data_IF_361413087070
#
_entry.id   IF_361413087070
#
_cell.length_a   1.000
_cell.length_b   1.000
_cell.length_c   1.000
_cell.angle_alpha   90.00
_cell.angle_beta   90.00
_cell.angle_gamma   90.00
#
_symmetry.space_group_name_H-M   'P 1'
#
loop_
_entity.id
_entity.type
_entity.pdbx_description
1 polymer ?
#
# COMPACT_ATOMS: atom_id res chain seq x y z
N UNK A 1 -8.44 0.37 3.82
CA UNK A 1 -8.67 -0.16 2.73
C UNK A 1 -8.09 -1.43 2.51
N UNK A 2 -8.66 -2.28 2.72
CA UNK A 2 -8.20 -3.70 2.14
C UNK A 2 -7.88 -3.53 1.04
N UNK A 3 -6.59 -4.21 0.34
CA UNK A 3 -6.31 -4.09 -1.39
C UNK A 3 -7.43 -5.84 -1.77
N UNK A 4 -7.71 -5.66 -2.53
CA UNK A 4 -8.48 -6.92 -3.55
C UNK A 4 -7.30 -8.14 -3.15
N UNK A 5 -6.35 -7.44 -4.03
CA UNK A 5 -5.08 -8.57 -3.91
C UNK A 5 -4.37 -9.05 -2.75
N UNK A 6 -4.42 -8.05 -2.15
CA UNK A 6 -3.64 -8.48 -0.50
C UNK A 6 -4.47 -9.66 -0.16
N UNK A 7 -5.91 -9.18 0.35
CA UNK A 7 -6.79 -10.07 0.94
C UNK A 7 -7.21 -11.58 0.46
N UNK A 8 -7.26 -11.90 -1.15
CA UNK A 8 -7.28 -13.33 -1.68
C UNK A 8 -5.63 -13.41 -2.19
N UNK A 9 -4.77 -13.06 -1.63
CA UNK A 9 -3.34 -13.71 -2.58
C UNK A 9 -3.18 -15.06 -2.19
N UNK A 10 -3.61 -15.53 -1.12
CA UNK A 10 -3.37 -17.31 -0.95
C UNK A 10 -4.05 -17.85 -1.99
N UNK A 11 -5.54 -17.68 -2.21
CA UNK A 11 -6.30 -18.39 -2.98
C UNK A 11 -5.84 -18.21 -4.39
N UNK A 12 -5.34 -17.07 -4.92
CA UNK A 12 -5.25 -16.26 -6.11
C UNK A 12 -4.04 -16.99 -6.89
N UNK A 13 -2.80 -17.28 -6.20
CA UNK A 13 -1.72 -18.14 -5.98
C UNK A 13 -2.27 -19.82 -6.61
N UNK A 14 -2.82 -20.08 -5.58
CA UNK A 14 -3.30 -21.87 -5.95
C UNK A 14 -4.02 -21.55 -6.88
N UNK A 15 -5.26 -20.91 -7.34
CA UNK A 15 -6.08 -21.00 -8.57
C UNK A 15 -5.53 -20.57 -10.03
N UNK A 16 -4.35 -19.90 -9.75
CA UNK A 16 -3.81 -19.87 -10.85
C UNK A 16 -2.63 -20.80 -10.82
N UNK A 17 -1.52 -20.93 -10.09
CA UNK A 17 -0.94 -22.45 -10.69
C UNK A 17 -1.74 -23.30 -10.47
N UNK A 18 -2.87 -24.05 -10.08
CA UNK A 18 -3.60 -24.94 -10.48
C UNK A 18 -4.07 -25.12 -11.89
N UNK A 19 -4.83 -23.78 -12.60
CA UNK A 19 -5.16 -24.10 -13.58
C UNK A 19 -4.02 -23.68 -14.74
N UNK A 20 -3.25 -22.91 -14.56
CA UNK A 20 -2.37 -22.78 -15.05
C UNK A 20 -1.53 -23.91 -15.42
N UNK A 21 -0.86 -24.52 -14.51
CA UNK A 21 -0.06 -26.03 -14.81
C UNK A 21 -0.82 -26.96 -15.17
N UNK A 22 -1.69 -27.29 -15.09
CA UNK A 22 -2.88 -28.69 -15.27
C UNK A 22 -2.47 -29.39 -16.54
N UNK A 23 -2.22 -30.29 -17.08
CA UNK A 23 -2.39 -30.65 -18.54
C UNK A 23 -3.41 -31.49 -18.62
N UNK A 24 -4.34 -31.71 -17.59
CA UNK A 24 -5.64 -32.37 -17.70
C UNK A 24 -6.89 -31.95 -18.23
N UNK A 25 -7.29 -30.57 -18.04
CA UNK A 25 -7.82 -30.07 -18.08
C UNK A 25 -7.72 -28.51 -18.09
N UNK A 26 -8.52 -27.56 -19.04
CA UNK A 26 -7.87 -26.36 -19.40
C UNK A 26 -9.04 -25.17 -18.98
N UNK A 27 -10.02 -25.43 -18.16
CA UNK A 27 -10.60 -25.01 -17.15
C UNK A 27 -11.40 -25.40 -16.35
N UNK A 28 -11.83 -24.96 -15.04
CA UNK A 28 -12.41 -26.28 -13.22
C UNK A 28 -13.34 -24.90 -12.92
N UNK A 29 -14.35 -25.92 -12.61
CA UNK A 29 -15.54 -25.40 -11.85
C UNK A 29 -15.06 -24.70 -10.68
N UNK A 30 -15.61 -23.76 -10.05
CA UNK A 30 -15.42 -22.99 -8.43
C UNK A 30 -14.98 -24.53 -7.30
N UNK A 31 -16.45 -25.64 -7.38
CA UNK A 31 -16.19 -26.80 -6.68
C UNK A 31 -15.23 -27.88 -7.10
N UNK A 32 -14.98 -27.48 -8.25
CA UNK A 32 -13.76 -28.83 -8.18
C UNK A 32 -12.47 -28.21 -8.23
N UNK A 33 -12.38 -27.02 -8.19
CA UNK A 33 -11.20 -26.20 -7.95
C UNK A 33 -10.54 -26.49 -6.57
N UNK A 34 -11.98 -26.20 -5.78
CA UNK A 34 -12.01 -26.57 -4.19
C UNK A 34 -11.94 -27.53 -3.58
N UNK A 35 -12.34 -28.81 -3.85
CA UNK A 35 -11.63 -30.07 -4.32
C UNK A 35 -10.43 -30.19 -4.09
N UNK A 36 -9.85 -29.97 -4.93
CA UNK A 36 -8.75 -30.25 -5.72
C UNK A 36 -7.61 -29.15 -4.86
N UNK A 37 -7.86 -27.85 -4.12
CA UNK A 37 -6.90 -27.02 -3.98
C UNK A 37 -7.33 -27.04 -2.45
N UNK A 38 -8.03 -28.11 -1.85
CA UNK A 38 -8.68 -28.01 -0.16
C UNK A 38 -8.62 -26.27 0.17
N UNK A 39 -9.18 -25.69 -0.41
CA UNK A 39 -9.58 -24.51 -0.14
C UNK A 39 -11.40 -24.47 -0.50
N UNK A 40 -11.74 -23.61 0.39
CA UNK A 40 -13.53 -22.92 0.56
C UNK A 40 -14.27 -22.26 -0.94
N UNK A 41 -15.00 -23.14 -1.33
CA UNK A 41 -15.39 -23.17 -2.58
C UNK A 41 -16.28 -21.74 -2.92
N UNK A 42 -17.05 -21.32 -1.76
CA UNK A 42 -17.48 -19.80 -1.84
C UNK A 42 -16.54 -18.68 -1.79
N UNK A 43 -15.35 -18.66 -1.21
CA UNK A 43 -14.34 -18.21 -1.58
C UNK A 43 -14.06 -18.16 -2.95
N UNK A 44 -13.68 -19.80 -3.08
CA UNK A 44 -12.96 -20.16 -4.47
C UNK A 44 -13.86 -18.84 -5.90
N UNK A 45 -15.14 -19.44 -5.41
CA UNK A 45 -16.16 -18.46 -6.64
C UNK A 45 -16.33 -17.27 -6.39
N UNK A 46 -16.08 -15.91 -5.27
CA UNK A 46 -16.03 -15.20 -4.86
C UNK A 46 -14.78 -14.75 -5.55
N UNK A 47 -13.71 -15.16 -5.69
CA UNK A 47 -12.32 -14.90 -6.51
C UNK A 47 -12.20 -15.16 -7.85
N UNK A 48 -12.95 -16.03 -8.44
CA UNK A 48 -13.21 -16.16 -9.47
C UNK A 48 -13.80 -15.03 -10.85
N UNK A 49 -15.04 -14.88 -9.39
CA UNK A 49 -15.72 -13.79 -10.48
C UNK A 49 -15.05 -12.29 -10.01
N UNK A 50 -14.61 -11.89 -8.60
CA UNK A 50 -14.00 -10.83 -8.70
C UNK A 50 -12.58 -10.27 -9.66
N UNK A 51 -11.94 -11.44 -9.79
CA UNK A 51 -10.80 -11.43 -11.34
C UNK A 51 -10.71 -11.83 -12.49
N UNK A 52 -11.64 -11.06 -13.23
CA UNK A 52 -12.39 -11.39 -14.04
C UNK A 52 -11.61 -10.87 -15.46
N UNK A 53 -10.56 -10.25 -15.08
CA UNK A 53 -9.27 -9.81 -15.75
C UNK A 53 -8.37 -11.07 -15.70
N UNK A 54 -8.31 -12.32 -15.02
CA UNK A 54 -7.41 -13.24 -15.06
C UNK A 54 -8.12 -14.36 -14.81
N UNK A 55 -9.51 -14.37 -14.59
CA UNK A 55 -10.11 -15.64 -14.80
C UNK A 55 -10.93 -15.35 -16.25
N UNK A 56 -11.87 -16.60 -17.09
CA UNK A 56 -12.25 -16.31 -18.03
C UNK A 56 -13.73 -17.84 -17.72
N UNK A 57 -14.61 -17.11 -17.63
CA UNK A 57 -15.91 -18.00 -17.52
C UNK A 57 -16.12 -18.40 -18.55
N UNK A 58 -16.85 -19.75 -18.29
CA UNK A 58 -17.46 -20.22 -20.29
C UNK A 58 -18.35 -21.30 -19.29
N UNK A 59 -19.43 -20.81 -20.43
CA UNK A 59 -20.84 -22.05 -19.47
C UNK A 59 -20.60 -22.92 -20.76
N UNK A 60 -20.64 -24.32 -19.69
CA UNK A 60 -21.26 -25.73 -20.34
C UNK A 60 -22.38 -25.96 -21.34
N UNK A 61 -22.43 -27.05 -22.06
CA UNK A 61 -23.78 -27.59 -22.41
C UNK A 61 -24.56 -28.18 -21.63
N UNK A 62 -24.27 -28.15 -20.74
CA UNK A 62 -25.12 -28.76 -18.83
C UNK A 62 -25.22 -27.49 -17.87
N UNK A 63 -24.70 -26.18 -18.81
CA UNK A 63 -25.58 -25.03 -17.94
C UNK A 63 -24.22 -24.61 -16.73
N UNK A 64 -23.09 -25.64 -16.60
CA UNK A 64 -22.17 -25.48 -15.58
C UNK A 64 -21.13 -24.04 -16.03
N UNK A 65 -20.92 -23.26 -15.22
CA UNK A 65 -20.25 -22.56 -15.44
C UNK A 65 -18.52 -22.78 -15.05
N UNK A 66 -17.47 -23.15 -16.28
CA UNK A 66 -16.22 -23.34 -15.70
C UNK A 66 -15.45 -22.30 -16.13
N UNK A 67 -14.22 -22.10 -14.98
CA UNK A 67 -13.34 -20.98 -15.12
C UNK A 67 -11.95 -21.93 -15.97
N UNK A 68 -11.32 -20.45 -16.49
CA UNK A 68 -9.69 -21.09 -17.25
C UNK A 68 -9.30 -19.63 -17.01
N UNK A 69 -7.75 -19.82 -17.19
CA UNK A 69 -6.98 -18.49 -16.96
C UNK A 69 -7.01 -17.57 -18.65
N UNK A 70 -7.70 -16.46 -18.73
CA UNK A 70 -7.39 -15.90 -19.77
C UNK A 70 -6.28 -15.96 -20.89
N UNK A 71 -4.81 -16.17 -19.96
CA UNK A 71 -3.57 -15.92 -20.55
C UNK A 71 -3.05 -17.22 -21.11
N UNK A 72 -3.57 -18.35 -20.71
CA UNK A 72 -3.82 -20.10 -21.05
C UNK A 72 -5.05 -20.00 -22.58
N UNK A 73 -5.57 -19.35 -22.40
CA UNK A 73 -7.23 -19.07 -23.42
C UNK A 73 -6.64 -18.15 -24.32
N UNK A 74 -5.67 -17.27 -24.48
CA UNK A 74 -4.83 -16.46 -24.88
C UNK A 74 -3.92 -17.06 -26.09
N UNK A 75 -3.17 -17.87 -25.72
CA UNK A 75 -2.02 -18.96 -26.15
C UNK A 75 -2.53 -20.23 -26.73
N UNK A 76 -3.97 -20.29 -27.30
CA UNK A 76 -4.87 -21.75 -27.52
C UNK A 76 -4.35 -21.60 -29.11
N UNK A 77 -3.66 -23.13 -29.49
CA UNK A 77 -3.40 -23.40 -30.50
C UNK A 77 -5.02 -23.49 -31.77
N UNK A 78 -5.97 -23.66 -31.45
CA UNK A 78 -7.34 -23.92 -32.21
C UNK A 78 -7.83 -22.66 -31.96
N UNK A 79 -8.12 -22.10 -33.17
CA UNK A 79 -9.00 -21.06 -33.21
C UNK A 79 -10.58 -20.99 -33.30
N UNK A 80 -11.00 -22.40 -32.57
CA UNK A 80 -12.07 -22.63 -32.52
C UNK A 80 -13.28 -21.51 -32.58
N UNK A 81 -14.20 -21.15 -33.10
CA UNK A 81 -15.22 -20.09 -33.24
C UNK A 81 -16.26 -20.32 -31.66
N UNK A 82 -15.73 -21.18 -31.20
CA UNK A 82 -17.01 -21.66 -29.89
C UNK A 82 -16.12 -21.98 -29.04
N UNK A 83 -16.11 -21.93 -27.85
CA UNK A 83 -15.52 -22.87 -26.91
C UNK A 83 -15.67 -23.83 -26.26
N UNK A 84 -16.83 -24.26 -26.72
CA UNK A 84 -17.36 -25.54 -26.41
C UNK A 84 -16.51 -26.57 -27.23
N UNK A 85 -15.98 -26.32 -27.90
CA UNK A 85 -15.00 -27.07 -28.32
C UNK A 85 -13.62 -27.20 -28.00
N UNK A 86 -13.14 -26.63 -27.67
CA UNK A 86 -12.08 -26.75 -26.94
C UNK A 86 -11.74 -27.94 -26.00
N UNK A 87 -10.36 -28.75 -26.43
CA UNK A 87 -9.68 -29.60 -25.32
C UNK A 87 -8.68 -28.93 -24.68
N UNK A 88 -8.24 -29.60 -23.52
CA UNK A 88 -6.79 -29.37 -22.86
C UNK A 88 -5.74 -29.48 -23.74
N UNK A 89 -5.84 -29.42 -25.17
CA UNK A 89 -4.72 -29.94 -26.59
C UNK A 89 -4.56 -28.51 -26.94
N UNK A 90 -6.00 -27.86 -26.94
CA UNK A 90 -6.12 -26.65 -27.96
C UNK A 90 -5.26 -25.51 -26.84
N UNK A 91 -5.58 -25.70 -25.63
CA UNK A 91 -5.09 -24.78 -24.53
C UNK A 91 -3.82 -25.02 -23.64
N UNK A 92 -2.93 -25.55 -24.30
CA UNK A 92 -1.51 -26.02 -23.80
C UNK A 92 -1.52 -25.27 -22.09
N UNK A 93 -0.86 -25.86 -20.95
CA UNK A 93 -0.62 -25.55 -19.60
C UNK A 93 -0.03 -24.13 -19.89
N UNK A 94 0.45 -23.16 -19.44
CA UNK A 94 1.46 -22.35 -19.47
C UNK A 94 2.94 -22.81 -19.08
N UNK A 95 3.58 -22.30 -19.82
CA UNK A 95 5.30 -22.34 -19.57
C UNK A 95 5.22 -22.08 -17.82
N UNK A 96 6.92 -22.56 -17.67
CA UNK A 96 7.12 -22.08 -16.49
C UNK A 96 7.44 -20.42 -16.13
N UNK A 97 7.76 -19.98 -17.45
CA UNK A 97 8.19 -18.41 -17.00
C UNK A 97 6.86 -17.68 -17.58
N UNK A 98 6.31 -17.99 -18.10
CA UNK A 98 4.64 -17.57 -18.03
C UNK A 98 3.87 -17.56 -16.94
N UNK A 99 3.74 -18.44 -16.53
CA UNK A 99 3.15 -18.79 -14.82
C UNK A 99 4.17 -17.91 -13.99
N UNK A 100 5.60 -17.90 -13.90
CA UNK A 100 5.83 -16.94 -12.80
C UNK A 100 5.71 -15.57 -13.50
N UNK A 101 5.43 -15.22 -14.23
CA UNK A 101 5.42 -13.50 -14.71
C UNK A 101 3.78 -13.27 -14.38
N UNK A 102 2.97 -14.40 -14.30
CA UNK A 102 1.74 -14.32 -13.47
C UNK A 102 1.49 -13.92 -12.29
N UNK A 103 2.22 -14.45 -11.36
CA UNK A 103 2.53 -15.14 -10.22
C UNK A 103 2.91 -13.83 -9.59
N UNK A 104 4.27 -13.29 -10.05
CA UNK A 104 4.70 -12.14 -9.60
C UNK A 104 4.35 -10.96 -9.99
N UNK A 105 3.24 -10.46 -10.87
CA UNK A 105 2.07 -9.61 -11.13
C UNK A 105 1.27 -9.92 -10.32
N UNK A 106 0.83 -10.82 -9.67
CA UNK A 106 -0.47 -10.90 -8.56
C UNK A 106 0.69 -10.57 -7.31
N UNK A 107 1.79 -11.03 -7.00
CA UNK A 107 2.37 -10.87 -5.70
C UNK A 107 2.98 -9.60 -5.57
N UNK A 108 3.02 -8.82 -6.64
CA UNK A 108 3.73 -7.44 -6.95
C UNK A 108 2.38 -6.22 -6.36
N UNK A 109 1.01 -7.01 -7.16
CA UNK A 109 -0.24 -6.12 -6.99
C UNK A 109 -0.38 -5.86 -5.62
N UNK A 110 -0.64 -7.26 -5.03
CA UNK A 110 -0.68 -7.99 -3.48
C UNK A 110 -0.07 -6.77 -2.73
N UNK A 111 1.31 -6.91 -2.99
CA UNK A 111 2.13 -5.92 -1.86
C UNK A 111 1.90 -4.19 -1.88
N UNK A 112 1.70 -3.76 -3.45
CA UNK A 112 1.56 -2.72 -3.71
C UNK A 112 0.59 -2.26 -3.13
N UNK A 113 -0.45 -2.68 -2.89
CA UNK A 113 -1.64 -2.49 -2.44
C UNK A 113 -1.84 -2.71 -0.81
N UNK A 114 -1.05 -3.43 -0.09
CA UNK A 114 -0.69 -3.48 1.12
C UNK A 114 0.60 -2.46 1.50
N UNK A 115 1.23 -1.88 0.72
CA UNK A 115 2.39 -0.55 0.65
C UNK A 115 0.86 0.30 1.04
N UNK A 116 0.21 0.59 -0.05
CA UNK A 116 -0.90 1.80 0.04
C UNK A 116 -1.56 1.70 0.76
N UNK A 117 -1.88 1.14 1.52
CA UNK A 117 -3.28 0.94 2.99
C UNK A 117 -1.99 1.46 4.34
N UNK A 118 -0.87 0.89 4.12
CA UNK A 118 0.10 0.97 5.71
C UNK A 118 0.78 2.72 5.24
N UNK A 119 0.77 3.32 3.92
CA UNK A 119 1.21 4.54 3.65
C UNK A 119 0.04 5.11 4.53
N UNK A 120 -1.45 4.58 4.15
CA UNK A 120 -2.57 5.78 4.05
C UNK A 120 -2.77 5.57 6.00
N UNK A 121 -2.43 4.65 6.46
CA UNK A 121 -2.49 4.74 7.91
C UNK A 121 -1.88 5.69 8.33
N UNK A 122 -0.27 5.42 8.09
CA UNK A 122 1.45 5.99 8.47
C UNK A 122 0.63 7.75 8.71
N UNK A 123 0.64 8.01 6.75
CA UNK A 123 0.12 9.51 6.76
C UNK A 123 -1.36 10.16 7.74
N UNK A 124 -1.95 9.10 7.87
CA UNK A 124 -2.92 9.75 8.86
C UNK A 124 -2.74 10.00 10.06
N UNK A 125 -1.96 9.09 10.40
CA UNK A 125 -1.01 9.30 11.94
C UNK A 125 0.37 10.16 12.20
N UNK A 126 0.35 10.69 11.04
CA UNK A 126 1.49 12.07 10.57
C UNK A 126 0.65 13.20 10.73
N UNK A 127 -0.49 13.17 10.10
CA UNK A 127 -1.67 14.12 9.69
C UNK A 127 -1.50 14.84 11.39
N UNK A 128 -2.37 13.72 12.16
CA UNK A 128 -2.84 13.78 13.27
C UNK A 128 -1.70 14.35 14.32
N UNK A 129 -0.65 13.28 14.31
CA UNK A 129 0.76 14.08 15.04
C UNK A 129 0.78 15.64 15.03
N UNK A 130 1.14 15.93 13.52
CA UNK A 130 1.41 17.31 13.07
C UNK A 130 0.47 18.19 13.45
N UNK A 131 -0.94 17.95 13.50
CA UNK A 131 -2.28 18.62 13.58
C UNK A 131 -2.17 18.78 15.18
N UNK A 132 -1.93 17.83 16.59
CA UNK A 132 -1.42 17.77 17.86
C UNK A 132 -0.16 18.67 18.04
N UNK A 133 1.07 18.66 16.93
CA UNK A 133 2.17 19.45 17.78
C UNK A 133 1.78 21.18 17.20
N UNK A 134 1.26 21.30 16.24
CA UNK A 134 0.48 22.61 15.81
C UNK A 134 0.17 23.56 17.06
N UNK A 135 -1.45 22.50 17.36
CA UNK A 135 -2.10 22.89 18.50
C UNK A 135 -1.23 23.02 20.06
N UNK A 136 -0.40 22.42 20.43
CA UNK A 136 0.47 22.26 21.54
C UNK A 136 1.89 23.61 21.17
N UNK A 137 2.04 24.00 20.24
CA UNK A 137 3.03 24.87 19.71
C UNK A 137 2.09 26.35 20.02
N UNK A 138 0.95 26.52 19.48
CA UNK A 138 -0.31 27.36 19.82
C UNK A 138 0.02 27.39 21.48
N UNK A 139 -0.56 26.82 21.96
CA UNK A 139 -0.53 26.88 23.15
C UNK A 139 0.82 27.63 23.87
N UNK A 140 1.80 26.84 23.78
CA UNK A 140 3.51 27.05 24.68
C UNK A 140 3.47 28.32 24.25
N UNK A 141 3.50 29.10 22.94
CA UNK A 141 3.49 30.41 22.56
C UNK A 141 2.16 31.48 23.74
N UNK A 142 1.39 30.89 23.32
CA UNK A 142 0.13 31.45 24.49
C UNK A 142 1.00 31.90 25.83
N UNK A 143 1.40 30.77 26.15
CA UNK A 143 2.23 30.71 27.63
C UNK A 143 3.34 31.78 27.92
N UNK A 144 4.30 31.66 26.76
CA UNK A 144 5.09 32.46 26.52
C UNK A 144 4.78 33.83 27.17
N UNK A 145 4.23 34.17 26.22
CA UNK A 145 3.91 35.68 25.99
C UNK A 145 3.75 36.26 27.62
N UNK A 146 2.83 35.35 28.79
CA UNK A 146 2.24 35.48 30.22
C UNK A 146 3.71 35.35 30.59
N UNK A 147 5.11 34.52 30.68
CA UNK A 147 5.87 34.50 31.35
C UNK A 147 6.95 35.03 31.01
N UNK A 148 7.06 36.28 30.16
CA UNK A 148 8.21 37.21 30.31
C UNK A 148 8.22 37.70 31.19
N UNK A 149 9.89 37.43 32.62
CA UNK A 149 10.17 37.85 33.66
C UNK A 149 10.93 39.20 33.00
N UNK A 150 10.01 40.65 33.82
CA UNK A 150 10.53 41.56 33.60
C UNK A 150 12.23 41.82 34.06
N UNK A 151 12.84 41.91 33.06
CA UNK A 151 14.27 42.49 32.88
C UNK A 151 14.17 43.45 33.41
N UNK A 152 14.54 44.33 34.09
CA UNK A 152 14.84 45.59 34.59
C UNK A 152 16.44 46.14 34.15
N UNK A 153 16.02 47.31 33.14
CA UNK A 153 17.44 47.04 32.70
C UNK A 153 18.27 47.80 33.90
N UNK A 154 19.57 46.87 34.19
CA UNK A 154 20.78 47.32 34.56
C UNK A 154 21.36 48.11 35.16
N UNK A 155 20.94 49.70 35.52
CA UNK A 155 21.54 51.43 35.43
C UNK A 155 22.85 50.77 35.84
N UNK A 156 23.80 50.80 35.10
CA UNK A 156 25.35 50.66 35.36
C UNK A 156 25.29 52.74 35.93
N UNK A 157 25.83 52.94 37.14
CA UNK A 157 26.35 54.05 37.68
C UNK A 157 27.55 54.63 37.02
N UNK A 158 27.52 55.34 36.29
CA UNK A 158 28.83 55.94 35.16
C UNK A 158 29.50 56.84 36.30
N UNK A 159 30.26 56.59 37.33
CA UNK A 159 30.66 57.66 38.15
C UNK A 159 31.85 58.44 37.58
N UNK A 160 31.47 59.63 37.05
CA UNK A 160 32.68 60.57 36.46
C UNK A 160 33.17 61.22 37.86
N UNK A 161 34.03 60.93 38.54
CA UNK A 161 35.33 61.49 38.93
C UNK A 161 35.81 63.05 38.38
N UNK A 162 34.92 64.32 39.23
CA UNK A 162 35.15 64.95 39.19
C UNK A 162 36.47 65.67 40.01
N UNK A 163 37.87 66.00 39.49
CA UNK A 163 38.95 66.02 40.55
C UNK A 163 38.97 67.32 40.86
N UNK A 164 39.17 67.96 41.92
CA UNK A 164 39.20 69.08 43.09
C UNK A 164 40.16 69.63 42.38
N UNK A 165 39.96 70.89 41.81
CA UNK A 165 40.32 71.99 41.57
C UNK A 165 41.35 72.50 42.54
N UNK A 166 42.38 72.15 42.17
CA UNK A 166 44.03 73.18 42.86
C UNK A 166 43.71 74.32 43.03
N UNK A 167 43.79 74.64 44.14
CA UNK A 167 44.12 76.46 44.52
C UNK A 167 44.97 76.59 44.89
N UNK A 168 45.87 77.95 44.10
CA UNK A 168 46.57 77.75 44.25
C UNK A 168 47.70 78.46 44.86
N UNK A 169 49.01 78.69 45.44
CA UNK A 169 50.30 79.38 45.87
C UNK A 169 50.40 80.54 46.31
N UNK A 170 50.24 81.41 47.19
CA UNK A 170 50.03 83.09 46.90
C UNK A 170 52.10 83.39 47.09
N UNK A 171 52.19 84.76 47.15
CA UNK A 171 53.70 85.15 46.74
C UNK A 171 54.43 85.54 47.84
N UNK A 172 55.24 85.75 47.24
CA UNK A 172 56.82 86.29 47.95
C UNK A 172 58.05 86.64 47.10
N UNK A 173 58.01 87.49 47.57
CA UNK A 173 59.09 88.52 46.82
C UNK A 173 59.69 88.54 45.80
#
# INVERSE_FOLDING_TARGET
MTGKYDTHRGQLLAAITHLGGNPVYWARSAAGLANETALDEAALTQILKTFDAIFRPHTTSEGKTLYSLHLRYAFRTNQATTDAALTAADVPPLDTAQLEVLLNWVSASAAREAELAAQATTNRTALIAAGLAALAAIAAAGVAIFAQPETSPIFEPRIELVLPNQSPPLPEN
#
